data_IF_983719769686
#
_entry.id   IF_983719769686
#
_cell.length_a   1.000
_cell.length_b   1.000
_cell.length_c   1.000
_cell.angle_alpha   90.00
_cell.angle_beta   90.00
_cell.angle_gamma   90.00
#
_symmetry.space_group_name_H-M   'P 1'
#
loop_
_entity.id
_entity.type
_entity.pdbx_description
1 polymer ?
#
# COMPACT_ATOMS: atom_id res chain seq x y z
N UNK A 1 -1.27 -1.03 28.37
CA UNK A 1 -1.83 -0.13 27.88
C UNK A 1 -2.95 -0.08 27.70
N UNK A 2 -3.26 1.26 27.69
CA UNK A 2 -5.21 1.20 27.05
C UNK A 2 -5.54 1.78 25.68
N UNK A 3 -6.46 1.85 25.05
CA UNK A 3 -6.68 1.93 23.74
C UNK A 3 -6.49 3.14 23.67
N UNK A 4 -6.41 4.28 24.27
CA UNK A 4 -5.67 5.66 23.76
C UNK A 4 -3.92 5.97 24.34
N UNK A 5 -3.23 5.09 23.18
CA UNK A 5 -2.01 4.88 22.79
C UNK A 5 -1.79 6.17 21.56
N UNK A 6 -0.32 7.05 21.72
CA UNK A 6 0.05 7.56 20.78
C UNK A 6 0.76 7.00 19.50
N UNK A 7 0.29 6.11 19.19
CA UNK A 7 0.78 5.24 17.60
C UNK A 7 0.32 5.34 16.62
N UNK A 8 0.45 5.32 15.06
CA UNK A 8 -0.44 4.47 14.20
C UNK A 8 -0.77 3.40 13.77
N UNK A 9 -0.51 2.01 14.65
CA UNK A 9 -0.53 0.98 14.25
C UNK A 9 -2.33 0.47 14.80
N UNK A 10 -3.19 1.60 14.81
CA UNK A 10 -4.55 1.58 15.07
C UNK A 10 -4.50 1.70 16.90
N UNK A 11 -6.00 1.05 17.23
CA UNK A 11 -6.54 0.98 18.39
C UNK A 11 -6.53 -0.36 19.16
N UNK A 12 -5.91 -0.23 19.82
CA UNK A 12 -5.88 -1.86 20.85
C UNK A 12 -5.36 -1.73 22.53
N UNK A 13 -6.01 -2.75 23.24
CA UNK A 13 -5.86 -2.54 24.98
C UNK A 13 -4.92 -4.01 24.72
N UNK A 14 -3.83 -3.89 25.90
CA UNK A 14 -2.97 -4.41 26.59
C UNK A 14 -2.78 -4.83 27.59
N UNK A 15 -3.88 -5.73 28.22
CA UNK A 15 -3.55 -5.63 29.86
C UNK A 15 -2.42 -6.91 30.12
N UNK A 16 -1.52 -6.16 30.61
CA UNK A 16 0.09 -6.78 30.79
C UNK A 16 0.22 -7.23 32.03
N UNK A 17 0.61 -8.01 32.76
CA UNK A 17 0.81 -8.87 33.72
C UNK A 17 2.33 -8.65 34.07
N UNK A 18 2.85 -7.90 35.30
CA UNK A 18 4.49 -7.90 35.45
C UNK A 18 4.82 -7.89 36.49
N UNK A 19 6.01 -8.77 36.70
CA UNK A 19 6.93 -8.63 37.78
C UNK A 19 7.96 -7.92 37.50
N UNK A 20 8.61 -7.09 38.52
CA UNK A 20 9.34 -5.86 37.98
C UNK A 20 9.21 -5.78 36.94
N UNK A 21 10.14 -5.44 35.98
CA UNK A 21 10.67 -5.42 34.56
C UNK A 21 10.30 -6.46 33.84
N UNK A 22 9.92 -7.57 33.92
CA UNK A 22 9.65 -8.50 33.39
C UNK A 22 8.08 -8.55 33.06
N UNK A 23 7.48 -9.29 31.50
CA UNK A 23 6.53 -9.48 31.53
C UNK A 23 5.74 -10.96 31.42
N UNK A 24 4.56 -11.20 32.62
CA UNK A 24 4.79 -12.25 32.54
C UNK A 24 3.09 -12.83 31.76
N UNK A 25 2.14 -12.06 31.34
CA UNK A 25 1.13 -12.60 30.19
C UNK A 25 0.66 -11.10 30.18
N UNK A 26 -0.12 -11.19 28.83
CA UNK A 26 -0.52 -10.24 28.34
C UNK A 26 -2.19 -10.70 27.28
N UNK A 27 -3.27 -10.24 28.24
CA UNK A 27 -4.33 -10.21 27.42
C UNK A 27 -4.63 -8.62 26.15
N UNK A 28 -4.97 -9.24 25.01
CA UNK A 28 -4.63 -8.58 23.84
C UNK A 28 -6.48 -8.29 23.84
N UNK A 29 -6.69 -7.23 23.84
CA UNK A 29 -8.15 -6.80 23.84
C UNK A 29 -8.51 -5.74 22.66
N UNK A 30 -9.06 -6.78 21.42
CA UNK A 30 -9.11 -5.69 19.74
C UNK A 30 -10.60 -5.76 19.97
N UNK A 31 -11.31 -5.43 18.61
CA UNK A 31 -12.61 -5.43 18.45
C UNK A 31 -13.50 -4.04 18.39
N UNK A 32 -12.27 -2.87 19.10
CA UNK A 32 -12.44 -1.36 18.77
C UNK A 32 -13.33 -0.85 18.04
N UNK A 33 -12.24 -1.12 16.62
CA UNK A 33 -13.04 -0.53 15.28
C UNK A 33 -13.61 -1.91 14.30
N UNK A 34 -14.17 -2.93 14.95
CA UNK A 34 -15.20 -4.17 14.01
C UNK A 34 -16.56 -3.51 13.85
N UNK A 35 -16.91 -3.23 12.48
CA UNK A 35 -17.64 -2.74 11.74
C UNK A 35 -18.98 -3.05 11.02
N UNK A 36 -18.81 -5.00 11.75
CA UNK A 36 -19.72 -5.95 10.49
C UNK A 36 -19.43 -5.79 9.24
N UNK A 37 -18.15 -5.92 9.01
CA UNK A 37 -17.97 -5.78 7.38
C UNK A 37 -18.24 -7.33 6.65
N UNK A 38 -18.39 -8.05 7.25
CA UNK A 38 -18.78 -9.54 6.95
C UNK A 38 -20.53 -9.22 6.83
N UNK A 39 -21.37 -8.84 7.27
CA UNK A 39 -22.74 -8.86 7.16
C UNK A 39 -23.37 -7.20 6.77
N UNK A 40 -22.06 -6.33 6.50
CA UNK A 40 -21.98 -5.55 5.03
C UNK A 40 -22.11 -6.01 3.90
N UNK A 41 -21.19 -7.19 3.49
CA UNK A 41 -21.29 -7.72 2.31
C UNK A 41 -22.09 -8.72 1.87
N UNK A 42 -22.79 -9.10 2.72
CA UNK A 42 -24.39 -9.96 2.97
C UNK A 42 -25.18 -9.35 1.86
N UNK A 43 -25.69 -8.12 2.29
CA UNK A 43 -26.24 -6.95 1.47
C UNK A 43 -25.76 -6.20 0.48
N UNK A 44 -24.48 -6.05 0.06
CA UNK A 44 -24.18 -5.04 -0.83
C UNK A 44 -23.48 -6.11 -2.58
N UNK A 45 -23.67 -5.76 -3.50
CA UNK A 45 -23.19 -6.22 -5.05
C UNK A 45 -21.61 -5.72 -4.68
N UNK A 46 -20.93 -6.51 -5.33
CA UNK A 46 -19.30 -6.46 -5.56
C UNK A 46 -18.86 -4.89 -5.49
N UNK A 47 -19.22 -4.19 -6.45
CA UNK A 47 -19.11 -3.11 -6.91
C UNK A 47 -19.74 -1.39 -5.72
N UNK A 48 -20.47 -2.26 -5.06
CA UNK A 48 -20.96 -1.13 -3.69
C UNK A 48 -20.61 -1.68 -2.90
N UNK A 49 -19.59 -3.01 -2.51
CA UNK A 49 -18.78 -3.36 -1.70
C UNK A 49 -17.39 -2.89 -1.75
N UNK A 50 -16.99 -2.67 -2.70
CA UNK A 50 -15.05 -2.39 -3.04
C UNK A 50 -14.67 -1.09 -2.13
N UNK A 51 -15.61 -0.26 -1.81
CA UNK A 51 -14.92 1.59 -0.94
C UNK A 51 -15.49 1.18 0.47
N UNK A 52 -15.35 -0.52 0.59
CA UNK A 52 -15.62 -0.65 2.08
C UNK A 52 -14.08 -1.40 2.73
N UNK A 53 -13.77 -2.38 1.09
CA UNK A 53 -12.78 -3.19 1.67
C UNK A 53 -11.32 -2.42 1.59
N UNK A 54 -11.11 -1.20 1.49
CA UNK A 54 -10.32 -0.22 0.97
C UNK A 54 -9.95 0.04 2.60
N UNK A 55 -10.74 0.09 3.58
CA UNK A 55 -11.00 0.34 5.06
C UNK A 55 -10.71 -1.17 5.89
N UNK A 56 -10.42 -2.09 5.30
CA UNK A 56 -9.74 -3.05 6.17
C UNK A 56 -8.31 -3.29 6.25
N UNK A 57 -7.75 -2.75 5.02
CA UNK A 57 -6.54 -2.15 5.46
C UNK A 57 -6.28 -0.74 4.46
N UNK A 58 -6.17 0.17 5.10
CA UNK A 58 -5.48 1.64 5.08
C UNK A 58 -4.27 2.08 4.75
N UNK A 59 -3.07 0.73 4.83
CA UNK A 59 -2.12 1.27 4.30
C UNK A 59 -1.87 0.82 2.97
N UNK A 60 -2.35 -0.48 2.47
CA UNK A 60 -2.28 -1.05 1.22
C UNK A 60 -3.92 -1.46 0.58
N UNK A 61 -4.25 -0.82 0.35
CA UNK A 61 -5.31 -0.47 0.01
C UNK A 61 -6.18 -1.32 -1.15
N UNK A 62 -5.03 -1.47 -2.11
CA UNK A 62 -5.41 -1.74 -3.55
C UNK A 62 -5.44 -3.42 -3.52
N UNK A 63 -4.28 -3.80 -2.79
CA UNK A 63 -4.33 -5.64 -1.92
C UNK A 63 -5.81 -5.83 -1.58
N UNK A 64 -6.07 -5.25 -1.08
CA UNK A 64 -7.61 -5.31 -0.60
C UNK A 64 -8.71 -5.54 -1.86
N UNK A 65 -8.51 -4.49 -2.66
CA UNK A 65 -9.71 -4.22 -3.54
C UNK A 65 -9.36 -5.42 -4.69
N UNK A 66 -8.15 -6.12 -4.79
CA UNK A 66 -7.68 -7.49 -5.48
C UNK A 66 -8.04 -8.78 -5.21
N UNK A 67 -7.97 -8.87 -3.73
CA UNK A 67 -8.96 -9.85 -3.31
C UNK A 67 -9.98 -9.91 -3.80
N UNK A 68 -11.27 -8.77 -3.47
CA UNK A 68 -12.33 -9.05 -3.64
C UNK A 68 -12.39 -9.30 -5.28
N UNK A 69 -11.97 -8.56 -5.31
CA UNK A 69 -12.12 -8.70 -7.38
C UNK A 69 -11.71 -9.83 -8.25
N UNK A 70 -10.61 -10.44 -7.58
CA UNK A 70 -9.87 -11.73 -8.02
C UNK A 70 -11.46 -13.03 -7.58
N UNK A 71 -11.82 -12.98 -6.52
CA UNK A 71 -12.44 -13.98 -6.30
C UNK A 71 -14.12 -14.21 -7.39
N UNK A 72 -14.64 -13.08 -7.39
CA UNK A 72 -15.69 -13.31 -8.82
C UNK A 72 -15.26 -13.32 -9.98
N UNK A 73 -13.99 -13.00 -9.96
CA UNK A 73 -13.50 -12.83 -11.68
C UNK A 73 -12.85 -14.38 -11.95
N UNK A 74 -12.57 -15.15 -10.92
CA UNK A 74 -11.88 -16.82 -10.94
C UNK A 74 -13.63 -17.72 -11.01
N UNK A 75 -14.32 -17.30 -9.64
CA UNK A 75 -15.65 -18.01 -10.11
C UNK A 75 -16.40 -18.08 -11.49
N UNK A 76 -16.45 -16.65 -11.71
CA UNK A 76 -16.83 -16.53 -13.62
C UNK A 76 -16.09 -16.88 -14.52
N UNK A 77 -14.93 -17.67 -14.13
CA UNK A 77 -13.86 -17.85 -15.21
C UNK A 77 -13.51 -16.38 -16.59
N UNK A 78 -13.55 -15.17 -15.36
CA UNK A 78 -13.43 -14.23 -16.40
C UNK A 78 -11.65 -14.09 -16.91
N UNK A 79 -11.57 -14.45 -18.01
CA UNK A 79 -9.93 -13.98 -18.39
C UNK A 79 -9.46 -12.74 -18.69
N UNK A 80 -8.82 -12.13 -17.95
CA UNK A 80 -8.31 -10.92 -17.85
C UNK A 80 -7.66 -10.50 -18.99
N UNK A 81 -7.91 -9.15 -19.55
CA UNK A 81 -7.12 -8.54 -20.48
C UNK A 81 -5.43 -8.46 -19.70
N UNK A 82 -4.39 -8.84 -20.15
CA UNK A 82 -3.12 -8.81 -19.94
C UNK A 82 -2.28 -7.57 -19.69
N UNK A 83 -2.61 -6.35 -20.27
CA UNK A 83 -2.76 -5.09 -19.74
C UNK A 83 -2.91 -5.10 -18.41
N UNK A 84 -4.17 -5.62 -18.21
CA UNK A 84 -4.68 -5.24 -16.22
C UNK A 84 -3.69 -5.90 -15.51
N UNK A 85 -3.07 -6.87 -16.07
CA UNK A 85 -2.99 -7.71 -15.11
C UNK A 85 -1.52 -7.15 -13.90
N UNK A 86 -0.59 -6.28 -14.82
CA UNK A 86 0.13 -5.47 -14.02
C UNK A 86 0.33 -3.77 -14.05
N UNK A 87 -0.78 -3.21 -14.41
CA UNK A 87 -1.57 -2.00 -13.93
C UNK A 87 -2.12 -2.64 -12.24
N UNK A 88 -2.34 -4.08 -11.98
CA UNK A 88 -2.73 -4.63 -10.72
C UNK A 88 -1.39 -4.51 -10.06
N UNK A 89 -0.15 -5.73 -10.99
CA UNK A 89 0.89 -5.66 -9.97
C UNK A 89 1.89 -4.05 -9.70
N UNK A 90 2.02 -3.28 -10.62
CA UNK A 90 2.90 -2.20 -10.45
C UNK A 90 2.06 -1.61 -9.45
N UNK A 91 0.79 -1.49 -9.28
CA UNK A 91 -0.02 -0.66 -8.43
C UNK A 91 0.13 -1.49 -6.91
N UNK A 92 0.18 -2.78 -7.07
CA UNK A 92 0.21 -4.05 -6.19
C UNK A 92 1.55 -3.36 -5.22
N UNK A 93 2.81 -3.62 -5.95
CA UNK A 93 3.99 -3.84 -5.52
C UNK A 93 4.09 -1.80 -4.68
N UNK A 94 4.00 -0.80 -5.62
CA UNK A 94 4.15 0.35 -4.37
C UNK A 94 2.85 0.06 -3.73
N UNK A 95 1.89 -0.12 -3.32
CA UNK A 95 1.21 -0.30 -2.34
C UNK A 95 1.86 -1.48 -1.13
N UNK A 96 2.30 -2.24 -1.94
CA UNK A 96 3.19 -2.92 -0.64
C UNK A 96 4.90 -2.18 -0.42
N UNK A 97 5.30 -1.09 -0.99
CA UNK A 97 6.52 -0.01 -0.31
C UNK A 97 5.53 0.80 0.61
N UNK A 98 4.23 1.68 0.01
CA UNK A 98 3.78 2.71 0.30
C UNK A 98 3.23 1.59 1.74
N UNK A 99 3.18 0.60 2.33
CA UNK A 99 2.91 -0.35 3.24
C UNK A 99 3.96 -0.41 4.17
N UNK A 100 5.32 -0.84 3.69
CA UNK A 100 6.64 -1.23 4.38
C UNK A 100 7.15 0.10 4.59
N UNK A 101 7.18 1.21 3.60
CA UNK A 101 7.18 2.98 4.75
C UNK A 101 6.18 3.62 5.90
N UNK A 102 4.99 2.61 5.72
CA UNK A 102 4.40 3.41 6.77
C UNK A 102 4.32 2.30 8.06
N UNK A 103 4.88 1.51 7.93
CA UNK A 103 5.07 0.09 8.90
C UNK A 103 6.38 0.99 9.57
N UNK A 104 7.73 1.13 8.82
CA UNK A 104 8.82 1.60 8.97
C UNK A 104 9.12 2.67 9.74
N UNK A 105 8.21 3.97 9.68
CA UNK A 105 8.14 5.60 10.12
C UNK A 105 7.57 5.33 11.45
N UNK A 106 6.99 4.57 11.84
CA UNK A 106 6.03 4.97 13.36
C UNK A 106 6.62 3.68 14.40
N UNK A 107 7.56 2.92 13.58
CA UNK A 107 8.30 1.30 13.86
C UNK A 107 9.64 2.25 14.70
N UNK A 108 10.46 3.11 14.19
CA UNK A 108 11.19 3.64 14.31
C UNK A 108 11.24 4.97 15.15
N UNK A 109 10.02 5.47 15.08
CA UNK A 109 9.06 6.56 16.24
C UNK A 109 9.12 5.87 17.13
N UNK A 110 8.40 4.74 17.69
CA UNK A 110 8.29 3.75 18.53
C UNK A 110 9.75 3.36 19.20
N UNK A 111 10.63 3.36 18.54
CA UNK A 111 11.95 3.38 19.34
C UNK A 111 12.62 4.25 19.68
N UNK A 112 12.56 5.59 19.17
CA UNK A 112 12.83 7.22 19.83
C UNK A 112 13.21 7.09 18.58
N UNK A 113 13.68 6.80 17.37
CA UNK A 113 14.13 7.52 16.28
C UNK A 113 12.86 8.35 15.13
N UNK A 114 13.19 9.70 16.01
CA UNK A 114 11.85 10.08 15.20
C UNK A 114 12.44 11.32 13.95
N UNK A 115 13.52 11.61 13.70
CA UNK A 115 14.04 12.06 12.29
C UNK A 115 13.71 11.13 11.23
N UNK A 116 13.86 9.83 11.09
CA UNK A 116 13.33 9.00 10.19
C UNK A 116 12.08 9.42 9.65
N UNK A 117 11.31 9.20 10.44
CA UNK A 117 9.20 9.60 10.55
C UNK A 117 9.16 10.55 9.20
N UNK A 118 10.13 11.94 9.27
CA UNK A 118 9.80 12.51 8.33
C UNK A 118 9.85 12.37 6.79
N UNK A 119 11.06 11.74 6.82
CA UNK A 119 11.76 11.52 5.52
C UNK A 119 10.96 10.22 4.62
N UNK A 120 10.47 9.27 5.82
CA UNK A 120 9.75 8.40 5.01
C UNK A 120 8.26 9.17 4.65
N UNK A 121 7.29 9.62 5.23
CA UNK A 121 6.61 10.34 4.85
C UNK A 121 6.61 10.88 3.27
N UNK A 122 7.82 11.53 3.56
CA UNK A 122 8.40 12.58 1.91
C UNK A 122 8.11 11.60 0.78
N UNK A 123 9.30 10.33 0.92
CA UNK A 123 9.07 9.57 0.05
C UNK A 123 7.88 8.76 -0.31
N UNK A 124 7.03 8.65 0.85
CA UNK A 124 5.54 8.03 0.57
C UNK A 124 4.69 8.93 0.16
N UNK A 125 5.01 10.28 0.07
CA UNK A 125 3.96 11.48 -0.91
C UNK A 125 4.04 10.93 -2.26
N UNK A 126 5.40 10.31 -3.07
CA UNK A 126 5.54 10.59 -3.90
C UNK A 126 4.76 9.42 -4.63
N UNK A 127 4.81 8.25 -4.17
CA UNK A 127 3.52 7.34 -3.96
C UNK A 127 2.31 7.68 -4.20
N UNK A 128 1.96 8.31 -3.39
CA UNK A 128 0.34 9.02 -3.38
C UNK A 128 0.58 9.92 -4.63
N UNK A 129 1.21 10.53 -5.02
CA UNK A 129 1.14 11.40 -6.25
C UNK A 129 0.82 10.31 -7.28
N UNK A 130 1.96 9.32 -7.38
CA UNK A 130 0.85 8.22 -8.55
C UNK A 130 0.01 7.75 -8.51
N UNK A 131 -0.47 7.39 -7.40
CA UNK A 131 -2.00 7.21 -7.04
C UNK A 131 -3.28 8.05 -7.07
N UNK A 132 -2.96 9.25 -6.79
CA UNK A 132 -3.92 10.48 -7.59
C UNK A 132 -3.80 10.57 -9.14
N UNK A 133 -2.66 10.51 -9.29
CA UNK A 133 -2.31 10.55 -11.16
C UNK A 133 -2.97 9.22 -11.77
N UNK A 134 -3.33 7.88 -11.00
CA UNK A 134 -4.00 6.97 -12.05
C UNK A 134 -5.10 6.88 -11.35
N UNK A 135 -5.81 6.90 -10.07
CA UNK A 135 -6.98 6.90 -9.73
C UNK A 135 -7.86 8.31 -9.11
N UNK A 136 -7.43 9.26 -9.50
CA UNK A 136 -8.40 10.59 -9.71
C UNK A 136 -8.45 11.31 -8.16
N UNK A 137 -7.75 10.58 -7.27
CA UNK A 137 -8.38 11.07 -5.32
C UNK A 137 -7.56 12.22 -5.15
N UNK A 138 -7.95 13.47 -5.64
CA UNK A 138 -7.51 14.33 -4.86
C UNK A 138 -7.47 15.92 -5.77
N UNK A 139 -8.15 16.32 -7.11
CA UNK A 139 -8.32 17.05 -8.35
C UNK A 139 -8.46 18.31 -7.69
N UNK A 140 -7.79 19.39 -8.28
CA UNK A 140 -7.36 20.46 -8.27
C UNK A 140 -8.23 21.35 -10.17
N UNK A 141 -8.15 22.41 -9.91
CA UNK A 141 -8.75 23.18 -11.24
C UNK A 141 -7.69 23.96 -12.32
N UNK A 142 -7.93 24.28 -13.41
CA UNK A 142 -7.04 24.09 -14.46
C UNK A 142 -6.61 25.38 -14.38
N UNK A 143 -6.96 27.07 -14.06
CA UNK A 143 -6.90 28.48 -14.16
C UNK A 143 -5.57 28.14 -13.29
N UNK A 144 -5.74 27.78 -11.60
CA UNK A 144 -4.86 27.77 -10.44
C UNK A 144 -3.86 27.21 -10.91
N UNK A 145 -3.40 26.40 -11.94
CA UNK A 145 -2.03 25.42 -12.18
C UNK A 145 -1.49 26.45 -12.57
N UNK A 146 -1.86 27.24 -13.82
CA UNK A 146 -1.27 28.31 -14.51
C UNK A 146 -0.55 29.35 -13.69
N UNK A 147 -1.80 29.47 -12.64
CA UNK A 147 -1.12 30.66 -12.12
C UNK A 147 0.14 30.83 -10.60
N UNK A 148 -0.11 29.43 -10.45
CA UNK A 148 1.02 28.99 -9.43
C UNK A 148 2.30 28.94 -10.11
N UNK A 149 2.03 28.70 -11.76
CA UNK A 149 3.39 28.23 -12.52
C UNK A 149 4.04 26.89 -11.67
N UNK A 150 2.82 25.58 -12.07
CA UNK A 150 3.22 24.32 -11.95
C UNK A 150 3.31 23.97 -12.88
N UNK A 151 4.35 22.54 -13.48
CA UNK A 151 4.68 22.00 -14.47
C UNK A 151 5.01 20.57 -14.39
N UNK A 152 4.39 19.82 -15.19
CA UNK A 152 5.00 18.35 -15.73
C UNK A 152 3.34 17.90 -15.20
N UNK A 153 3.23 16.91 -14.17
CA UNK A 153 1.79 16.17 -14.32
C UNK A 153 0.56 17.05 -13.40
N UNK A 154 0.82 17.93 -12.83
CA UNK A 154 0.08 18.85 -12.02
C UNK A 154 -0.16 19.45 -12.69
N UNK A 155 0.37 20.10 -13.99
CA UNK A 155 -0.61 20.79 -15.51
C UNK A 155 -1.00 20.29 -15.98
N UNK A 156 -1.19 19.04 -16.38
CA UNK A 156 -1.67 17.86 -17.20
C UNK A 156 -3.15 17.59 -16.14
N UNK A 157 -3.36 17.05 -14.99
CA UNK A 157 -4.58 16.81 -13.97
C UNK A 157 -5.07 18.02 -14.53
N UNK A 158 -4.82 19.36 -14.57
CA UNK A 158 -5.69 20.17 -14.22
C UNK A 158 -6.07 20.33 -15.60
N UNK A 159 -5.96 20.12 -16.71
CA UNK A 159 -6.52 19.82 -18.43
C UNK A 159 -5.73 20.57 -19.31
N UNK A 160 -4.35 20.84 -18.85
CA UNK A 160 -3.69 21.10 -19.82
C UNK A 160 -2.52 19.88 -20.80
N UNK A 161 -2.76 20.19 -21.93
CA UNK A 161 -2.53 18.68 -22.37
C UNK A 161 -0.32 19.10 -23.00
N UNK A 162 0.07 18.19 -22.84
CA UNK A 162 1.68 17.68 -22.75
C UNK A 162 2.15 16.63 -22.05
N UNK A 163 2.51 15.57 -23.46
CA UNK A 163 2.94 14.31 -22.49
C UNK A 163 3.82 13.05 -23.50
N UNK A 164 4.81 12.54 -23.35
CA UNK A 164 5.64 11.60 -24.27
C UNK A 164 5.54 11.08 -23.65
N UNK A 165 5.62 9.34 -24.17
CA UNK A 165 5.91 8.31 -23.89
C UNK A 165 5.18 7.49 -23.04
N UNK A 166 4.35 6.54 -23.92
CA UNK A 166 3.41 5.27 -23.33
C UNK A 166 4.58 4.03 -24.19
N UNK A 167 4.50 2.75 -24.01
CA UNK A 167 3.21 1.94 -24.29
C UNK A 167 4.03 0.98 -23.71
N UNK A 168 3.45 -0.44 -23.15
CA UNK A 168 3.50 -1.76 -22.91
C UNK A 168 4.35 -2.66 -23.44
N UNK A 169 4.52 -3.68 -23.41
CA UNK A 169 3.71 -4.97 -22.40
C UNK A 169 4.85 -6.17 -22.01
N UNK A 170 4.96 -6.53 -20.37
CA UNK A 170 4.92 -8.06 -20.48
C UNK A 170 5.50 -8.21 -18.85
N UNK A 171 4.57 -9.16 -18.01
CA UNK A 171 2.85 -9.18 -17.95
C UNK A 171 3.00 -9.88 -16.17
N UNK A 172 3.88 -10.09 -15.77
CA UNK A 172 4.10 -11.56 -15.68
C UNK A 172 4.81 -12.08 -14.50
N UNK A 173 4.83 -11.92 -13.19
CA UNK A 173 5.19 -12.56 -11.81
C UNK A 173 6.05 -13.38 -12.15
N UNK A 174 5.99 -14.78 -13.30
CA UNK A 174 6.73 -16.07 -13.39
C UNK A 174 7.95 -15.77 -14.53
N UNK A 175 7.56 -14.60 -15.15
CA UNK A 175 9.33 -14.25 -15.77
C UNK A 175 9.86 -13.23 -15.29
N UNK A 176 9.77 -12.82 -14.25
CA UNK A 176 10.23 -11.84 -13.11
C UNK A 176 11.09 -12.45 -12.43
N UNK A 177 12.57 -12.03 -12.60
CA UNK A 177 13.24 -12.85 -11.98
C UNK A 177 13.59 -12.37 -10.01
N UNK A 178 13.04 -12.59 -9.19
CA UNK A 178 12.89 -12.31 -7.92
C UNK A 178 13.39 -13.30 -6.66
N UNK A 179 13.67 -12.68 -5.65
CA UNK A 179 14.00 -13.52 -4.63
C UNK A 179 13.31 -13.69 -2.96
N UNK A 180 12.60 -14.73 -2.77
CA UNK A 180 11.87 -14.74 -1.59
C UNK A 180 12.75 -14.24 -0.16
N UNK A 181 12.89 -13.19 -0.06
CA UNK A 181 14.01 -12.61 1.15
C UNK A 181 13.04 -13.49 2.44
N UNK A 182 14.16 -14.30 3.04
CA UNK A 182 14.13 -14.61 4.16
C UNK A 182 15.82 -14.48 5.03
N UNK A 183 15.11 -14.64 6.75
CA UNK A 183 15.90 -14.80 7.74
C UNK A 183 15.69 -15.72 8.59
N UNK A 184 16.66 -16.34 9.32
CA UNK A 184 16.68 -17.31 10.08
C UNK A 184 16.48 -17.18 11.85
N UNK A 185 16.63 -15.78 12.33
CA UNK A 185 17.37 -15.77 13.40
C UNK A 185 15.77 -15.39 14.09
N UNK A 186 14.35 -15.08 13.88
CA UNK A 186 13.52 -15.00 14.08
C UNK A 186 13.01 -13.73 14.71
N UNK A 187 14.06 -12.67 14.88
CA UNK A 187 13.53 -11.98 16.22
C UNK A 187 13.37 -10.59 15.44
N UNK A 188 13.54 -9.16 15.74
CA UNK A 188 12.75 -8.06 15.85
C UNK A 188 13.74 -7.20 14.36
N UNK A 189 15.27 -7.84 14.17
CA UNK A 189 16.16 -7.29 13.35
C UNK A 189 15.99 -7.81 12.51
N UNK A 190 15.60 -9.36 11.85
CA UNK A 190 15.41 -10.18 10.65
C UNK A 190 14.31 -9.88 10.78
N UNK A 191 13.08 -9.49 11.39
CA UNK A 191 11.52 -8.84 10.61
C UNK A 191 12.07 -7.45 9.87
N UNK A 192 12.78 -6.72 10.40
CA UNK A 192 13.07 -5.37 9.86
C UNK A 192 14.01 -5.29 8.31
N UNK A 193 15.06 -6.27 8.77
CA UNK A 193 16.23 -6.93 7.16
C UNK A 193 15.22 -7.51 6.29
N UNK A 194 14.18 -8.40 6.46
CA UNK A 194 12.97 -9.05 5.78
C UNK A 194 12.47 -7.59 4.61
N UNK A 195 11.96 -7.05 5.37
CA UNK A 195 11.04 -5.52 5.05
C UNK A 195 11.74 -4.99 3.82
N UNK A 196 12.91 -4.04 4.61
CA UNK A 196 13.82 -3.60 3.52
C UNK A 196 14.41 -4.25 2.33
N UNK A 197 14.53 -5.73 2.57
CA UNK A 197 14.90 -6.24 1.39
C UNK A 197 13.38 -6.49 0.24
N UNK A 198 12.26 -6.42 0.95
CA UNK A 198 11.08 -6.52 0.15
C UNK A 198 10.75 -5.55 -0.23
N UNK A 199 10.77 -4.03 0.27
CA UNK A 199 11.02 -3.06 -0.83
C UNK A 199 12.19 -3.13 -1.89
N UNK A 200 13.27 -3.67 -1.39
CA UNK A 200 14.52 -3.62 -2.73
C UNK A 200 13.75 -4.62 -3.69
N UNK A 201 13.30 -5.44 -3.18
CA UNK A 201 12.25 -6.91 -4.25
C UNK A 201 11.35 -5.99 -4.81
N UNK A 202 10.24 -5.76 -4.37
CA UNK A 202 9.29 -4.64 -4.73
C UNK A 202 9.84 -3.95 -5.61
N UNK A 203 10.88 -2.76 -5.92
CA UNK A 203 11.27 -1.87 -7.01
C UNK A 203 11.83 -2.40 -7.94
N UNK A 204 13.10 -4.21 -7.85
CA UNK A 204 13.22 -4.20 -8.76
C UNK A 204 11.93 -5.48 -9.36
N UNK A 205 10.76 -5.82 -9.01
CA UNK A 205 9.82 -6.05 -9.72
C UNK A 205 9.71 -4.96 -10.34
N UNK A 206 9.35 -3.88 -9.82
CA UNK A 206 8.77 -2.69 -10.62
C UNK A 206 9.71 -2.49 -11.45
N UNK A 207 10.83 -2.17 -11.67
CA UNK A 207 11.86 -2.32 -12.73
C UNK A 207 11.96 -3.24 -13.86
N UNK A 208 11.23 -4.51 -13.74
CA UNK A 208 11.70 -5.45 -14.68
C UNK A 208 10.07 -5.43 -15.11
N UNK A 209 9.18 -5.33 -14.24
CA UNK A 209 7.64 -5.20 -14.69
C UNK A 209 7.42 -3.68 -15.52
N UNK A 210 8.60 -2.30 -15.98
CA UNK A 210 9.04 -1.67 -16.47
C UNK A 210 9.76 -1.56 -18.23
N UNK A 211 10.65 -2.37 -17.47
CA UNK A 211 11.45 -2.95 -18.69
C UNK A 211 10.59 -3.35 -20.13
N UNK A 212 9.65 -4.61 -20.42
CA UNK A 212 9.14 -4.81 -21.24
C UNK A 212 8.02 -4.38 -21.69
N UNK A 213 7.28 -3.22 -20.72
CA UNK A 213 6.25 -1.94 -20.77
C UNK A 213 6.43 -0.57 -21.56
N UNK A 214 7.54 -0.97 -22.51
CA UNK A 214 8.09 0.04 -23.52
C UNK A 214 7.91 -0.23 -25.27
N UNK A 215 7.69 -1.98 -24.78
CA UNK A 215 7.81 -2.65 -26.42
C UNK A 215 6.63 -3.09 -27.00
N UNK A 216 5.51 -2.54 -27.03
CA UNK A 216 3.82 -3.31 -27.43
C UNK A 216 2.96 -2.20 -27.60
#
# INVERSE_FOLDING_TARGET
MGPHHPSMHGVLRLIVTLDGEDVIDCELILGYLHRGMEKIAENRTIRQYLPYVTRWDYLATMFTEAITVNGPEQLGNILLPKRASYIRVIMLELSRDASHLLWLGPFMADIGAQTPFFYIFRERELVYDLFEAATGVGIIGGEEAINWGLSGPMLRASGIQWDPRKVDHYECYDEFDWEVQWQKEGDSLARYLIRIGEMAESIKIIQQANEPYENL
#
